data_IF_974201480450
#
_entry.id   IF_974201480450
#
_cell.length_a   1.000
_cell.length_b   1.000
_cell.length_c   1.000
_cell.angle_alpha   90.00
_cell.angle_beta   90.00
_cell.angle_gamma   90.00
#
_symmetry.space_group_name_H-M   'P 1'
#
loop_
_entity.id
_entity.type
_entity.pdbx_description
1 polymer ?
#
# COMPACT_ATOMS: atom_id res chain seq x y z
N UNK A 1 28.56 -6.57 -1.09
CA UNK A 1 27.55 -7.82 -0.49
C UNK A 1 26.14 -7.99 -1.07
N UNK A 2 25.43 -8.70 -1.67
CA UNK A 2 23.97 -8.54 -2.17
C UNK A 2 23.24 -7.72 -1.46
N UNK A 3 22.34 -7.19 -2.07
CA UNK A 3 21.29 -6.44 -0.81
C UNK A 3 20.43 -7.58 -0.12
N UNK A 4 19.89 -8.60 -0.35
CA UNK A 4 19.30 -9.23 0.59
C UNK A 4 20.39 -9.78 1.62
N UNK A 5 21.58 -10.01 1.48
CA UNK A 5 22.40 -10.11 2.50
C UNK A 5 22.73 -9.08 3.72
N UNK A 6 22.68 -7.77 3.15
CA UNK A 6 23.37 -6.31 3.85
C UNK A 6 21.96 -5.99 4.75
N UNK A 7 20.39 -5.56 4.34
CA UNK A 7 19.82 -4.90 4.41
C UNK A 7 19.30 -5.90 5.83
N UNK A 8 18.37 -4.90 6.83
CA UNK A 8 17.93 -4.81 7.95
C UNK A 8 16.54 -6.04 7.59
N UNK A 9 16.65 -6.62 8.72
CA UNK A 9 15.20 -7.81 9.21
C UNK A 9 14.06 -6.82 9.74
N UNK A 10 14.49 -5.84 10.40
CA UNK A 10 13.24 -4.99 10.78
C UNK A 10 12.76 -4.03 10.14
N UNK A 11 11.92 -3.44 9.63
CA UNK A 11 11.36 -2.16 9.41
C UNK A 11 10.20 -1.13 10.52
N UNK A 12 10.95 -0.54 11.15
CA UNK A 12 10.14 0.47 12.27
C UNK A 12 9.59 1.52 11.25
N UNK A 13 8.13 1.71 11.65
CA UNK A 13 7.09 2.53 11.04
C UNK A 13 6.36 3.01 11.93
N UNK A 14 5.33 4.24 11.25
CA UNK A 14 4.43 4.50 12.11
C UNK A 14 3.05 3.66 11.92
N UNK A 15 2.18 3.26 12.52
CA UNK A 15 0.83 2.21 12.69
C UNK A 15 0.10 2.82 12.01
N UNK A 16 -0.64 2.76 10.75
CA UNK A 16 -1.97 3.03 10.22
C UNK A 16 -2.81 2.33 10.26
N UNK A 17 -3.72 1.93 9.27
CA UNK A 17 -4.84 0.78 9.43
C UNK A 17 -4.95 -0.62 9.74
N UNK A 18 -5.54 -1.09 10.30
CA UNK A 18 -5.54 -2.40 10.41
C UNK A 18 -4.93 -3.28 9.91
N UNK A 19 -3.98 -4.28 9.96
CA UNK A 19 -3.12 -5.23 9.12
C UNK A 19 -2.31 -4.18 8.04
N UNK A 20 -2.68 -2.89 7.90
CA UNK A 20 -1.46 -2.14 6.60
C UNK A 20 -0.41 -2.45 7.05
N UNK A 21 0.92 -3.23 6.15
CA UNK A 21 2.09 -3.13 6.11
C UNK A 21 2.64 -1.53 5.49
N UNK A 22 4.22 -1.60 6.32
CA UNK A 22 4.78 -0.47 5.83
C UNK A 22 5.11 0.03 4.49
N UNK A 23 4.81 0.82 3.91
CA UNK A 23 5.47 1.01 2.22
C UNK A 23 6.76 1.11 2.29
N UNK A 24 7.23 0.92 3.37
CA UNK A 24 8.88 0.73 3.07
C UNK A 24 9.60 -0.50 2.89
N UNK A 25 8.76 -1.67 3.05
CA UNK A 25 8.56 -2.82 2.48
C UNK A 25 9.42 -3.24 0.98
N UNK A 26 8.67 -2.51 0.04
CA UNK A 26 8.64 -2.63 -1.11
C UNK A 26 9.83 -2.16 -1.56
N UNK A 27 10.10 -1.18 -0.74
CA UNK A 27 11.67 -0.54 -1.83
C UNK A 27 12.83 -1.73 -1.12
N UNK A 28 12.62 -2.36 0.10
CA UNK A 28 13.13 -3.53 0.49
C UNK A 28 13.50 -4.73 -0.22
N UNK A 29 12.25 -4.80 -0.66
CA UNK A 29 11.84 -5.97 -1.54
C UNK A 29 12.23 -5.77 -3.23
N UNK A 30 12.32 -4.75 -3.77
CA UNK A 30 12.62 -4.42 -5.29
C UNK A 30 14.61 -4.28 -5.02
N UNK A 31 14.92 -3.58 -4.41
CA UNK A 31 16.71 -4.01 -4.28
C UNK A 31 16.77 -5.23 -3.80
N UNK A 32 16.69 -6.28 -3.33
CA UNK A 32 16.55 -7.68 -2.95
C UNK A 32 15.99 -8.76 -4.18
N UNK A 33 15.47 -8.58 -4.45
CA UNK A 33 14.57 -9.44 -5.41
C UNK A 33 14.41 -8.81 -7.01
N UNK A 34 14.51 -9.34 -7.91
CA UNK A 34 14.19 -8.52 -9.36
C UNK A 34 13.46 -8.99 -9.95
N UNK A 35 12.58 -8.34 -10.85
CA UNK A 35 11.08 -9.04 -11.42
C UNK A 35 10.76 -9.70 -12.31
N UNK A 36 9.62 -10.65 -12.10
CA UNK A 36 8.53 -10.13 -11.91
C UNK A 36 8.47 -10.12 -10.73
N UNK A 37 7.04 -9.63 -10.03
CA UNK A 37 6.68 -9.52 -8.57
C UNK A 37 5.31 -9.36 -8.55
N UNK A 38 4.70 -10.34 -7.17
CA UNK A 38 3.45 -10.44 -7.41
C UNK A 38 2.94 -10.49 -5.53
N UNK A 39 2.02 -9.40 -5.56
CA UNK A 39 1.78 -8.76 -4.05
C UNK A 39 0.40 -9.46 -3.42
N UNK A 40 0.56 -10.86 -3.08
CA UNK A 40 -1.06 -11.79 -2.93
C UNK A 40 -1.80 -11.15 -1.36
N UNK A 41 -2.65 -11.11 -1.75
CA UNK A 41 -3.98 -10.28 -0.50
C UNK A 41 -3.60 -8.66 -0.73
N UNK A 42 -3.21 -8.08 -1.18
CA UNK A 42 -2.59 -6.65 -1.52
C UNK A 42 -3.89 -6.27 -1.74
N UNK A 43 -4.09 -4.93 -1.17
CA UNK A 43 -4.84 -3.49 -0.98
C UNK A 43 -4.74 -2.06 -2.00
N UNK A 44 -4.93 -2.49 -3.15
CA UNK A 44 -4.45 -0.79 -3.93
C UNK A 44 -3.45 -1.56 -4.80
N UNK A 45 -4.03 -0.72 -5.99
CA UNK A 45 -2.90 -1.05 -6.96
C UNK A 45 -1.09 -0.56 -6.75
N UNK A 46 0.00 -1.53 -6.99
CA UNK A 46 1.28 -1.29 -6.89
C UNK A 46 1.70 -0.96 -8.41
N UNK A 47 2.80 0.18 -9.18
CA UNK A 47 3.40 0.16 -10.22
C UNK A 47 4.65 -0.82 -10.17
N UNK A 48 4.39 -1.44 -11.10
CA UNK A 48 5.72 -2.76 -11.84
C UNK A 48 5.50 -3.94 -10.73
N UNK A 49 4.12 -4.35 -9.85
CA UNK A 49 3.70 -5.63 -9.19
C UNK A 49 2.24 -5.83 -9.95
N UNK A 50 2.04 -7.20 -9.76
CA UNK A 50 0.85 -7.94 -10.51
C UNK A 50 0.14 -8.23 -8.91
N UNK A 51 -0.86 -7.03 -8.63
CA UNK A 51 -1.74 -7.37 -6.91
C UNK A 51 -2.91 -7.84 -6.99
N UNK A 52 -2.58 -9.20 -6.38
CA UNK A 52 -3.71 -10.39 -6.43
C UNK A 52 -4.77 -9.86 -4.76
N UNK A 53 -6.21 -10.08 -5.42
CA UNK A 53 -6.65 -9.56 -3.45
C UNK A 53 -8.09 -9.38 -4.38
N UNK A 54 -8.85 -9.47 -3.02
CA UNK A 54 -10.87 -8.57 -3.24
C UNK A 54 -10.49 -6.76 -3.34
N UNK A 55 -9.42 -6.21 -3.07
CA UNK A 55 -9.79 -4.95 -2.99
C UNK A 55 -8.57 -4.41 -3.61
N UNK A 56 -7.79 -5.56 -5.06
CA UNK A 56 -6.71 -4.73 -5.55
C UNK A 56 -6.40 -3.25 -6.48
N UNK A 57 -7.58 -3.41 -7.20
CA UNK A 57 -8.05 -2.36 -8.08
C UNK A 57 -8.63 -0.98 -7.00
N UNK A 58 -9.50 -0.93 -6.16
CA UNK A 58 -9.75 0.03 -5.54
C UNK A 58 -9.83 -0.64 -3.79
N UNK A 59 -9.40 0.35 -2.92
CA UNK A 59 -9.07 0.06 -1.75
C UNK A 59 -9.04 1.55 -1.09
N UNK A 60 -9.96 1.63 0.13
CA UNK A 60 -10.84 2.35 0.83
C UNK A 60 -11.05 1.77 2.37
N UNK A 61 -10.43 2.71 3.52
CA UNK A 61 -11.43 1.82 4.45
C UNK A 61 -12.43 2.25 4.76
N UNK A 62 -13.68 1.08 5.00
CA UNK A 62 -15.32 1.33 5.39
C UNK A 62 -15.55 0.85 6.82
N UNK A 63 -14.73 0.68 7.64
CA UNK A 63 -14.53 0.64 9.37
C UNK A 63 -13.55 1.32 10.16
N UNK A 64 -14.69 1.83 10.87
CA UNK A 64 -13.85 3.05 12.32
C UNK A 64 -11.88 2.52 12.52
N UNK A 65 -11.51 3.46 12.21
CA UNK A 65 -9.76 3.18 11.98
C UNK A 65 -9.25 4.52 12.76
N UNK A 66 -7.35 4.22 12.67
CA UNK A 66 -6.70 5.07 13.19
C UNK A 66 -6.58 6.40 12.40
N UNK A 67 -6.35 7.43 13.21
CA UNK A 67 -6.14 8.66 12.26
C UNK A 67 -5.48 9.08 11.48
N UNK A 68 -4.41 8.32 11.38
CA UNK A 68 -2.66 8.15 10.37
C UNK A 68 -3.45 6.89 8.96
N UNK A 69 -4.94 7.09 9.13
CA UNK A 69 -4.87 5.71 7.95
C UNK A 69 -4.84 6.39 6.26
N UNK A 70 -4.39 5.81 5.35
CA UNK A 70 -4.49 5.95 3.93
C UNK A 70 -5.49 7.07 3.23
N UNK A 71 -6.79 7.25 3.86
CA UNK A 71 -7.72 8.54 3.07
C UNK A 71 -7.83 9.86 3.86
N UNK A 72 -6.95 9.99 5.42
CA UNK A 72 -7.28 10.73 6.45
C UNK A 72 -7.03 12.20 5.76
N UNK A 73 -5.55 12.11 4.41
CA UNK A 73 -5.16 13.29 3.68
C UNK A 73 -6.12 13.57 2.16
N UNK A 74 -6.93 12.85 1.85
CA UNK A 74 -7.85 12.60 0.38
C UNK A 74 -8.74 13.38 1.05
N UNK A 75 -8.80 14.83 0.18
CA UNK A 75 -9.98 15.52 -0.06
C UNK A 75 -10.65 15.48 -1.33
N UNK A 76 -12.28 14.88 -0.99
CA UNK A 76 -12.88 14.50 -2.12
C UNK A 76 -13.61 15.56 -2.66
N UNK A 77 -13.46 15.01 -3.96
CA UNK A 77 -13.66 16.24 -4.68
C UNK A 77 -15.23 15.94 -5.17
N UNK A 78 -16.44 17.10 -4.48
CA UNK A 78 -17.69 16.54 -5.00
C UNK A 78 -17.81 17.51 -6.36
N UNK A 79 -18.54 16.28 -7.43
CA UNK A 79 -18.86 16.88 -8.72
C UNK A 79 -20.43 17.42 -8.16
N UNK A 80 -20.63 18.67 -8.48
CA UNK A 80 -22.00 19.25 -8.54
C UNK A 80 -22.85 18.74 -9.33
N UNK A 81 -23.65 18.14 -9.34
CA UNK A 81 -24.51 17.76 -10.39
C UNK A 81 -25.27 18.61 -11.16
N UNK A 82 -24.83 18.93 -12.49
CA UNK A 82 -25.71 19.99 -13.48
C UNK A 82 -26.99 19.73 -13.37
N UNK A 83 -27.96 20.04 -12.40
CA UNK A 83 -29.06 19.83 -12.96
C UNK A 83 -29.80 19.97 -14.49
N UNK A 84 -29.98 18.70 -15.09
CA UNK A 84 -31.09 19.88 -16.23
C UNK A 84 -32.01 20.17 -16.07
#
# INVERSE_FOLDING_TARGET
MQPGRSRENIISSRKREHSRKPDEQYDLIEACSSGPRIELFGRGPRKDWFVWGNQAEDYAPDWETYSNHSQSTVIPFQKTAKVL
#
